data_IF_983698965458
#
_entry.id   IF_983698965458
#
_cell.length_a   1.000
_cell.length_b   1.000
_cell.length_c   1.000
_cell.angle_alpha   90.00
_cell.angle_beta   90.00
_cell.angle_gamma   90.00
#
_symmetry.space_group_name_H-M   'P 1'
#
loop_
_entity.id
_entity.type
_entity.pdbx_description
1 polymer ?
#
# COMPACT_ATOMS: atom_id res chain seq x y z
N UNK A 1 -15.50 -31.30 16.79
CA UNK A 1 -14.77 -31.18 15.26
C UNK A 1 -14.26 -29.89 15.83
N UNK A 2 -12.97 -30.04 14.45
CA UNK A 2 -11.92 -28.78 14.00
C UNK A 2 -12.35 -27.92 12.95
N UNK A 3 -12.59 -26.77 13.31
CA UNK A 3 -13.84 -25.76 12.73
C UNK A 3 -12.30 -25.17 11.87
N UNK A 4 -13.10 -25.06 10.21
CA UNK A 4 -12.05 -24.70 9.54
C UNK A 4 -11.59 -23.20 9.74
N UNK A 5 -10.55 -22.79 8.83
CA UNK A 5 -10.00 -21.45 8.81
C UNK A 5 -10.26 -20.83 7.52
N UNK A 6 -10.17 -19.61 7.12
CA UNK A 6 -10.19 -18.78 5.67
C UNK A 6 -9.66 -17.72 5.94
N UNK A 7 -8.42 -17.69 5.32
CA UNK A 7 -7.92 -15.94 5.36
C UNK A 7 -7.19 -15.81 3.62
N UNK A 8 -6.75 -14.65 3.76
CA UNK A 8 -5.93 -13.96 2.82
C UNK A 8 -4.45 -14.42 2.81
N UNK A 9 -3.75 -14.47 1.77
CA UNK A 9 -2.40 -14.37 1.58
C UNK A 9 -1.49 -12.95 0.60
N UNK A 10 -1.20 -12.01 1.34
CA UNK A 10 -1.00 -11.16 0.29
C UNK A 10 0.59 -11.28 0.81
N UNK A 11 1.31 -10.26 -0.77
CA UNK A 11 2.62 -9.83 -0.95
C UNK A 11 2.94 -8.97 0.23
N UNK A 12 3.89 -9.48 0.65
CA UNK A 12 4.49 -8.11 1.29
C UNK A 12 6.09 -7.84 1.25
N UNK A 13 6.75 -7.23 0.19
CA UNK A 13 7.82 -6.77 0.83
C UNK A 13 8.18 -6.18 1.71
N UNK A 14 9.70 -5.91 2.44
CA UNK A 14 10.14 -4.79 3.32
C UNK A 14 10.79 -3.82 2.47
N UNK A 15 10.30 -2.82 2.77
CA UNK A 15 10.58 -1.47 2.09
C UNK A 15 11.82 -0.72 3.64
N UNK A 16 12.90 -0.99 3.08
CA UNK A 16 13.92 -0.05 4.49
C UNK A 16 14.28 1.03 3.59
N UNK A 17 13.99 1.90 4.72
CA UNK A 17 14.10 3.36 4.33
C UNK A 17 16.03 3.59 4.30
N UNK A 18 16.76 4.06 2.66
CA UNK A 18 17.60 4.13 2.19
C UNK A 18 18.96 4.72 3.39
N UNK A 19 18.39 5.91 4.05
CA UNK A 19 18.71 6.73 5.02
C UNK A 19 17.90 6.77 6.56
N UNK A 20 18.51 7.49 7.20
CA UNK A 20 17.60 7.58 8.56
C UNK A 20 16.58 9.07 8.26
N UNK A 21 16.61 9.40 7.43
CA UNK A 21 16.28 11.23 6.75
C UNK A 21 14.71 11.05 6.64
N UNK A 22 13.89 11.89 6.93
CA UNK A 22 12.48 11.66 6.86
C UNK A 22 11.84 11.49 5.52
N UNK A 23 12.42 12.03 4.66
CA UNK A 23 12.06 11.89 3.74
C UNK A 23 12.59 10.31 2.58
N UNK A 24 13.45 9.53 3.64
CA UNK A 24 13.56 8.21 3.18
C UNK A 24 12.51 7.16 3.66
N UNK A 25 12.06 7.86 4.86
CA UNK A 25 11.48 7.01 5.93
C UNK A 25 9.60 7.48 5.46
N UNK A 26 9.43 8.73 4.90
CA UNK A 26 8.39 8.67 4.55
C UNK A 26 7.70 8.00 2.40
N UNK A 27 9.09 7.52 1.69
CA UNK A 27 9.20 7.00 0.55
C UNK A 27 8.93 5.87 1.17
N UNK A 28 9.48 4.97 2.21
CA UNK A 28 9.17 3.37 2.71
C UNK A 28 7.67 3.29 3.40
N UNK A 29 7.21 4.34 4.10
CA UNK A 29 5.55 4.33 4.44
C UNK A 29 4.79 4.35 2.80
N UNK A 30 5.25 5.33 2.09
CA UNK A 30 4.13 5.21 1.21
C UNK A 30 4.19 4.40 -0.03
N UNK A 31 5.33 3.37 0.05
CA UNK A 31 5.75 2.21 -0.65
C UNK A 31 5.19 1.34 -0.21
N UNK A 32 5.26 1.22 1.18
CA UNK A 32 4.53 0.07 1.81
C UNK A 32 2.56 -0.20 2.04
N UNK A 33 2.24 1.12 1.81
CA UNK A 33 0.82 1.24 1.80
C UNK A 33 0.42 1.27 0.18
N UNK A 34 1.06 1.12 -0.63
CA UNK A 34 0.89 1.44 -2.03
C UNK A 34 0.42 0.04 -2.07
N UNK A 35 1.17 -1.19 -1.87
CA UNK A 35 2.20 -2.31 -1.77
C UNK A 35 0.80 -3.09 -1.35
N UNK A 36 1.27 -3.39 0.46
CA UNK A 36 0.38 -4.10 1.02
C UNK A 36 -0.76 -3.81 1.77
N UNK A 37 -0.51 -2.55 2.09
CA UNK A 37 -1.73 -1.38 2.72
C UNK A 37 -2.93 -1.46 2.26
N UNK A 38 -2.61 -1.25 0.76
CA UNK A 38 -4.00 -1.13 -0.13
C UNK A 38 -4.99 -2.34 0.03
N UNK A 39 -4.42 -3.68 0.11
CA UNK A 39 -4.83 -4.86 0.48
C UNK A 39 -5.19 -5.07 2.17
N UNK A 40 -4.35 -4.82 2.53
CA UNK A 40 -4.80 -5.05 3.92
C UNK A 40 -5.02 -4.60 4.66
N UNK A 41 -5.10 -3.03 4.67
CA UNK A 41 -5.84 -2.20 5.41
C UNK A 41 -7.56 -2.04 5.50
N UNK A 42 -8.43 -2.72 4.46
CA UNK A 42 -9.89 -2.96 3.98
C UNK A 42 -9.99 -4.32 5.04
N UNK A 43 -9.14 -5.38 5.23
CA UNK A 43 -9.12 -6.59 5.70
C UNK A 43 -9.03 -6.33 7.67
N UNK A 44 -7.82 -5.84 7.61
CA UNK A 44 -7.48 -6.41 9.15
C UNK A 44 -7.33 -5.05 9.48
N UNK A 45 -7.33 -3.81 9.52
CA UNK A 45 -7.22 -2.19 9.95
C UNK A 45 -8.59 -2.58 11.25
N UNK A 46 -8.51 -1.87 12.18
CA UNK A 46 -9.43 -1.07 13.19
C UNK A 46 -10.59 -0.51 12.34
N UNK A 47 -10.87 0.17 11.24
CA UNK A 47 -11.21 1.62 10.60
C UNK A 47 -11.52 0.76 9.47
N UNK A 48 -11.04 -0.45 8.66
CA UNK A 48 -11.59 -1.04 7.26
C UNK A 48 -11.21 -0.16 6.39
N UNK A 49 -11.65 -0.12 4.90
CA UNK A 49 -11.32 1.42 4.25
C UNK A 49 -9.83 1.03 3.61
N UNK A 50 -9.44 1.18 2.33
CA UNK A 50 -8.25 1.85 1.63
C UNK A 50 -7.24 3.05 3.06
N UNK A 51 -6.15 2.65 3.32
CA UNK A 51 -5.16 3.60 3.89
C UNK A 51 -5.71 5.00 3.39
N UNK A 52 -5.39 5.91 4.26
CA UNK A 52 -5.60 7.41 3.97
C UNK A 52 -4.59 8.01 3.35
N UNK A 53 -3.41 7.55 3.22
CA UNK A 53 -2.10 8.22 2.73
C UNK A 53 -2.55 7.71 1.02
N UNK A 54 -3.01 6.21 0.51
CA UNK A 54 -3.17 5.90 -0.92
C UNK A 54 -4.26 6.81 -1.09
N UNK A 55 -5.45 6.89 -0.77
CA UNK A 55 -6.50 7.60 -0.74
C UNK A 55 -6.53 9.65 -0.94
N UNK A 56 -5.60 9.89 -0.43
CA UNK A 56 -4.86 11.03 -0.49
C UNK A 56 -4.15 11.80 -1.63
N UNK A 57 -3.40 10.44 -2.16
CA UNK A 57 -2.33 10.69 -2.89
C UNK A 57 -3.02 10.40 -4.27
N UNK A 58 -3.73 9.12 -4.13
CA UNK A 58 -4.32 9.21 -5.73
C UNK A 58 -5.78 10.35 -6.27
N UNK A 59 -6.15 10.58 -5.22
CA UNK A 59 -7.13 11.96 -5.18
C UNK A 59 -6.37 13.62 -5.78
N UNK A 60 -5.18 13.07 -5.38
CA UNK A 60 -4.37 14.45 -5.67
C UNK A 60 -3.73 14.39 -7.24
N UNK A 61 -3.40 12.95 -7.35
CA UNK A 61 -2.76 12.51 -8.52
C UNK A 61 -3.78 12.78 -9.79
N UNK A 62 -4.90 12.17 -9.48
CA UNK A 62 -6.06 12.04 -10.32
C UNK A 62 -6.79 13.76 -10.58
N UNK A 63 -6.00 14.52 -9.36
CA UNK A 63 -6.76 15.68 -10.31
C UNK A 63 -5.60 16.87 -10.88
N UNK A 64 -4.62 16.45 -10.55
CA UNK A 64 -3.11 16.86 -11.28
C UNK A 64 -3.58 16.66 -13.21
N UNK A 65 -3.59 15.07 -13.09
CA UNK A 65 -3.73 14.73 -14.02
C UNK A 65 -4.94 14.74 -15.18
N UNK A 66 -5.85 15.79 -14.22
CA UNK A 66 -7.20 16.15 -14.98
C UNK A 66 -8.46 15.28 -14.88
N UNK A 67 -8.49 14.60 -13.89
CA UNK A 67 -9.73 13.23 -13.72
C UNK A 67 -10.63 14.06 -13.12
N UNK A 68 -12.05 13.61 -13.44
CA UNK A 68 -12.77 14.74 -12.92
C UNK A 68 -13.12 14.63 -11.44
N UNK A 69 -12.55 13.07 -10.78
CA UNK A 69 -12.48 12.47 -9.61
C UNK A 69 -11.72 11.72 -9.47
N UNK A 70 -11.20 11.16 -8.03
CA UNK A 70 -9.93 10.33 -7.74
C UNK A 70 -10.59 8.90 -8.60
N UNK A 71 -9.40 8.25 -9.33
CA UNK A 71 -9.01 7.32 -10.02
C UNK A 71 -8.88 5.72 -9.25
N UNK A 72 -9.23 5.99 -7.64
CA UNK A 72 -9.01 4.84 -6.82
C UNK A 72 -10.82 4.48 -6.32
N UNK A 73 -11.21 4.01 -6.48
CA UNK A 73 -12.86 3.77 -5.91
C UNK A 73 -12.49 4.14 -4.81
N UNK A 74 -14.23 4.54 -3.86
CA UNK A 74 -14.50 4.93 -3.02
C UNK A 74 -15.51 3.65 -2.39
N UNK A 75 -15.15 2.94 -1.57
CA UNK A 75 -15.98 2.11 -0.24
C UNK A 75 -16.96 3.08 0.47
N UNK A 76 -18.05 2.29 0.24
CA UNK A 76 -19.58 2.71 0.91
C UNK A 76 -19.28 2.47 2.34
N UNK A 77 -20.11 2.94 3.73
CA UNK A 77 -19.95 2.44 5.03
C UNK A 77 -20.43 1.04 4.85
N UNK A 78 -21.70 0.60 4.06
CA UNK A 78 -21.43 -0.83 3.91
C UNK A 78 -20.42 -1.81 3.71
N UNK A 79 -19.87 -1.29 2.30
CA UNK A 79 -18.89 -2.18 2.15
C UNK A 79 -17.42 -2.46 3.12
N UNK A 80 -17.34 -1.13 3.71
CA UNK A 80 -16.12 -0.91 5.07
C UNK A 80 -17.16 -2.08 5.58
N UNK A 81 -18.04 -2.02 6.19
CA UNK A 81 -18.42 -2.88 7.33
C UNK A 81 -18.31 -4.36 6.87
N UNK A 82 -18.74 -4.76 5.61
CA UNK A 82 -18.96 -6.18 4.97
C UNK A 82 -17.56 -6.74 4.75
N UNK A 83 -16.46 -5.46 4.49
CA UNK A 83 -14.79 -6.52 3.84
C UNK A 83 -14.04 -6.69 5.33
N UNK A 84 -13.89 -6.12 6.57
CA UNK A 84 -13.71 -5.56 7.73
C UNK A 84 -13.60 -6.70 8.59
N UNK A 85 -12.57 -7.59 8.50
CA UNK A 85 -12.58 -8.53 9.77
C UNK A 85 -13.03 -9.73 9.02
N UNK A 86 -12.89 -10.00 7.83
CA UNK A 86 -13.45 -11.43 7.67
C UNK A 86 -11.91 -12.33 6.65
N UNK A 87 -11.37 -12.35 7.39
CA UNK A 87 -10.08 -13.07 7.87
C UNK A 87 -9.51 -13.50 8.86
N UNK A 88 -9.35 -15.38 8.81
CA UNK A 88 -9.37 -15.58 10.40
C UNK A 88 -7.80 -15.55 11.04
N UNK A 89 -6.75 -15.16 10.15
CA UNK A 89 -5.33 -15.09 9.93
C UNK A 89 -4.68 -14.02 9.03
N UNK A 90 -3.64 -13.63 9.25
CA UNK A 90 -2.72 -12.67 8.10
C UNK A 90 -1.59 -13.88 7.64
N UNK A 91 -2.26 -14.09 6.43
CA UNK A 91 -0.66 -14.67 5.46
C UNK A 91 0.13 -13.59 4.70
N UNK A 92 1.19 -14.25 4.89
CA UNK A 92 2.23 -13.40 4.29
C UNK A 92 3.13 -14.17 3.63
N UNK A 93 3.36 -13.64 2.33
CA UNK A 93 4.37 -14.04 1.86
C UNK A 93 5.33 -13.04 1.25
N UNK A 94 6.58 -13.36 1.67
CA UNK A 94 7.76 -12.65 2.18
C UNK A 94 8.74 -12.96 1.43
N UNK A 95 9.33 -12.36 0.21
CA UNK A 95 10.81 -13.04 -0.66
C UNK A 95 11.88 -11.63 0.15
N UNK A 96 11.73 -10.68 0.03
CA UNK A 96 12.71 -9.13 -0.48
C UNK A 96 12.38 -8.24 0.73
N UNK A 97 13.82 -7.99 0.60
CA UNK A 97 14.08 -6.68 1.19
C UNK A 97 14.31 -5.24 0.12
N UNK A 98 13.73 -4.20 0.05
CA UNK A 98 14.27 -3.49 -0.96
C UNK A 98 14.52 -1.71 0.23
N UNK A 99 15.62 -1.45 -0.22
CA UNK A 99 15.99 -0.31 -0.01
C UNK A 99 15.07 0.76 -0.97
N UNK A 100 14.79 2.17 -0.15
CA UNK A 100 13.80 2.72 -0.92
C UNK A 100 14.00 3.87 -0.77
N UNK A 101 14.03 5.38 -2.03
CA UNK A 101 14.39 6.69 -1.70
C UNK A 101 13.33 7.53 -2.35
N UNK A 102 12.97 8.75 -2.62
CA UNK A 102 12.01 9.47 -2.70
C UNK A 102 12.58 9.55 -4.50
N UNK A 103 11.58 9.32 -4.91
CA UNK A 103 11.64 10.00 -6.74
C UNK A 103 10.80 11.28 -7.39
N UNK A 104 11.67 11.66 -7.91
CA UNK A 104 10.36 12.50 -8.69
C UNK A 104 9.48 12.07 -9.27
N UNK A 105 8.11 12.04 -9.17
CA UNK A 105 6.97 11.19 -9.42
C UNK A 105 6.53 12.42 -11.17
N UNK A 106 7.15 11.31 -12.50
CA UNK A 106 6.94 11.53 -14.01
C UNK A 106 5.42 11.88 -14.01
N UNK A 107 5.28 12.38 -15.32
CA UNK A 107 4.09 12.52 -15.77
C UNK A 107 3.33 11.31 -16.41
N UNK A 108 2.08 11.26 -16.63
CA UNK A 108 1.37 10.29 -17.20
C UNK A 108 0.77 8.94 -15.62
N UNK A 109 -0.56 8.94 -16.00
CA UNK A 109 -1.09 7.84 -15.18
C UNK A 109 -0.48 6.81 -15.04
N UNK A 110 -0.36 6.12 -13.50
CA UNK A 110 0.35 4.83 -13.11
C UNK A 110 0.57 4.78 -11.77
N UNK A 111 0.52 3.34 -11.16
CA UNK A 111 0.61 3.37 -9.39
C UNK A 111 2.73 4.10 -9.29
N UNK A 112 3.35 3.84 -9.84
CA UNK A 112 4.94 4.18 -9.86
C UNK A 112 4.72 5.56 -9.48
N UNK A 113 4.37 6.31 -10.59
CA UNK A 113 4.41 7.56 -10.73
C UNK A 113 3.73 8.34 -9.45
N UNK A 114 2.57 7.54 -9.18
CA UNK A 114 1.54 8.07 -7.67
C UNK A 114 2.32 7.56 -6.46
N UNK A 115 2.41 6.85 -6.23
CA UNK A 115 3.97 6.40 -4.91
C UNK A 115 5.38 7.61 -4.99
N UNK A 116 5.93 7.28 -6.42
CA UNK A 116 7.03 8.91 -6.11
C UNK A 116 7.97 8.33 -5.08
N UNK A 117 8.32 7.02 -5.59
CA UNK A 117 9.73 5.81 -4.70
C UNK A 117 10.34 5.70 -6.29
N UNK A 118 11.82 5.15 -5.77
CA UNK A 118 12.80 4.29 -6.24
C UNK A 118 13.40 3.16 -5.78
N UNK A 119 13.66 2.16 -6.14
CA UNK A 119 14.41 0.95 -5.61
C UNK A 119 15.66 1.29 -5.53
N UNK A 120 16.62 1.55 -4.62
CA UNK A 120 18.19 2.00 -4.98
C UNK A 120 19.02 0.74 -4.23
N UNK A 121 18.65 -0.49 -3.85
CA UNK A 121 19.09 -1.57 -3.92
C UNK A 121 18.27 -2.56 -3.20
N UNK A 122 18.19 -3.81 -4.14
CA UNK A 122 17.85 -5.30 -3.70
C UNK A 122 18.61 -5.91 -2.95
N UNK A 123 18.23 -6.38 -1.30
CA UNK A 123 19.14 -7.18 -0.18
C UNK A 123 19.27 -8.23 -1.20
N UNK A 124 20.33 -8.79 -1.69
CA UNK A 124 20.55 -9.98 -1.57
C UNK A 124 20.86 -11.11 -0.28
N UNK A 125 19.92 -11.59 0.20
CA UNK A 125 20.44 -12.55 1.20
C UNK A 125 21.47 -13.85 0.72
N UNK A 126 22.85 -13.39 0.99
CA UNK A 126 23.89 -13.53 1.05
C UNK A 126 24.72 -14.05 2.20
#
# INVERSE_FOLDING_TARGET
MLLGQIGINTEVTWFEPATNSTADKAAAERRWEFECGIIAHPIFSADGDYPNLVKQIVAKRSKEEGFPESRLPRLTAEEIGFIKGTSDFFGLNHYATLKVKPSKPLKGTSEFNDVGVKIVKEYEWR
#
